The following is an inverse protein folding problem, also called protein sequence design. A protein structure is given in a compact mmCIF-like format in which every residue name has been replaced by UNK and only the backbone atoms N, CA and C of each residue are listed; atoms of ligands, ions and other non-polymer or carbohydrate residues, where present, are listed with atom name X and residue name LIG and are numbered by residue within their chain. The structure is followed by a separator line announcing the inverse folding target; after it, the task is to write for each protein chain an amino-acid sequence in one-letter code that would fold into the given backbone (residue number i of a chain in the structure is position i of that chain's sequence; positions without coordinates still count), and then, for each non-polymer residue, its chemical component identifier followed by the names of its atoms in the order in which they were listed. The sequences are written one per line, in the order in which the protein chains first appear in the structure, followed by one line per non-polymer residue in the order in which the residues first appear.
data_IF_618561188797
#
_entry.id   IF_618561188797
#
_cell.length_a   1.000
_cell.length_b   1.000
_cell.length_c   1.000
_cell.angle_alpha   90.00
_cell.angle_beta   90.00
_cell.angle_gamma   90.00
#
_symmetry.space_group_name_H-M   'P 1'
#
loop_
_entity.id
_entity.type
_entity.pdbx_description
1 polymer ?
#
# COMPACT_ATOMS: atom_id res chain seq x y z
N UNK A 1 15.87 3.07 -9.65
CA UNK A 1 16.06 1.88 -11.01
C UNK A 1 14.25 1.68 -11.03
N UNK A 2 13.88 1.52 -12.27
CA UNK A 2 12.65 1.42 -13.01
C UNK A 2 12.21 0.00 -13.56
N UNK A 3 11.67 -0.55 -13.13
CA UNK A 3 11.04 -1.81 -13.98
C UNK A 3 10.21 -1.82 -15.05
N UNK A 4 9.70 -2.16 -15.94
CA UNK A 4 8.57 -2.29 -17.41
C UNK A 4 8.13 -3.93 -17.33
N UNK A 5 7.28 -3.93 -16.89
CA UNK A 5 5.97 -5.17 -17.33
C UNK A 5 5.46 -5.12 -18.01
N UNK A 6 5.13 -5.89 -19.03
CA UNK A 6 4.42 -6.26 -19.99
C UNK A 6 3.15 -7.29 -19.80
N UNK A 7 1.52 -6.71 -19.35
CA UNK A 7 1.32 -7.57 -19.07
C UNK A 7 -0.35 -7.48 -20.26
N UNK A 8 -0.56 -8.55 -20.49
CA UNK A 8 -1.82 -9.01 -21.61
C UNK A 8 -3.06 -8.51 -20.55
N UNK A 9 -3.71 -7.81 -21.19
CA UNK A 9 -5.54 -7.50 -20.44
C UNK A 9 -6.68 -8.00 -21.35
N UNK A 10 -7.49 -8.63 -20.98
CA UNK A 10 -8.75 -8.70 -21.39
C UNK A 10 -9.25 -7.48 -22.25
N UNK A 11 -9.73 -7.65 -23.60
CA UNK A 11 -10.43 -6.58 -24.28
C UNK A 11 -11.40 -5.73 -23.11
N UNK A 12 -12.48 -6.43 -22.49
CA UNK A 12 -13.50 -6.20 -21.33
C UNK A 12 -12.73 -5.26 -20.77
N UNK A 13 -11.49 -5.53 -20.23
CA UNK A 13 -10.90 -4.75 -18.78
C UNK A 13 -10.37 -3.44 -19.54
N UNK A 14 -9.60 -3.60 -20.94
CA UNK A 14 -8.90 -2.38 -21.89
C UNK A 14 -9.62 -1.44 -21.72
N UNK A 15 -10.88 -1.91 -22.74
CA UNK A 15 -11.88 -0.74 -22.51
C UNK A 15 -12.44 0.22 -21.16
N UNK A 16 -12.80 -0.63 -20.19
CA UNK A 16 -13.11 -0.07 -19.02
C UNK A 16 -11.85 0.77 -18.15
N UNK A 17 -10.47 0.33 -18.72
CA UNK A 17 -9.82 1.27 -18.06
C UNK A 17 -9.24 2.20 -19.01
N UNK A 18 -9.29 2.25 -20.37
CA UNK A 18 -10.07 3.68 -21.30
C UNK A 18 -10.65 4.44 -20.89
N UNK A 19 -12.08 3.88 -20.35
CA UNK A 19 -12.90 4.64 -20.69
C UNK A 19 -12.61 5.80 -19.11
N UNK A 20 -12.14 5.08 -18.11
CA UNK A 20 -12.09 5.79 -16.71
C UNK A 20 -10.76 6.59 -16.94
N UNK A 21 -9.90 6.24 -17.96
CA UNK A 21 -8.78 7.46 -18.49
C UNK A 21 -9.13 8.43 -18.51
N UNK A 22 -10.33 8.32 -20.01
CA UNK A 22 -11.00 9.18 -20.13
C UNK A 22 -11.85 10.73 -19.64
N UNK A 23 -12.41 9.53 -18.34
CA UNK A 23 -13.59 10.17 -17.17
C UNK A 23 -12.89 11.19 -16.35
N UNK A 24 -10.99 10.65 -15.84
CA UNK A 24 -10.52 11.06 -15.02
C UNK A 24 -9.94 12.38 -14.94
N UNK A 25 -9.43 12.45 -16.94
CA UNK A 25 -8.23 13.18 -16.93
C UNK A 25 -7.17 12.72 -16.84
N UNK A 26 -6.99 10.99 -16.58
CA UNK A 26 -5.57 10.63 -16.39
C UNK A 26 -5.21 9.39 -17.38
N UNK A 27 -3.57 9.14 -17.34
CA UNK A 27 -3.03 7.92 -18.06
C UNK A 27 -3.86 6.59 -17.44
N UNK A 28 -3.48 5.62 -18.18
CA UNK A 28 -3.71 4.39 -18.18
C UNK A 28 -2.92 3.50 -17.42
N UNK A 29 -1.73 4.03 -17.12
CA UNK A 29 -0.35 3.69 -16.65
C UNK A 29 -0.68 4.29 -15.26
N UNK A 30 -1.04 5.66 -14.84
CA UNK A 30 -1.43 6.60 -13.84
C UNK A 30 -2.03 5.40 -12.76
N UNK A 31 -3.79 4.68 -13.62
CA UNK A 31 -4.44 4.21 -13.21
C UNK A 31 -3.64 2.78 -12.21
N UNK A 32 -3.41 2.46 -13.37
CA UNK A 32 -2.60 0.90 -13.43
C UNK A 32 -1.29 0.94 -11.84
N UNK A 33 -0.82 1.92 -12.24
CA UNK A 33 -0.07 2.38 -10.91
C UNK A 33 -0.24 2.28 -10.14
N UNK A 34 -1.52 2.80 -9.43
CA UNK A 34 -1.86 3.63 -8.03
C UNK A 34 -3.20 2.22 -7.65
N UNK A 35 -3.33 1.58 -8.79
CA UNK A 35 -4.33 0.14 -8.46
C UNK A 35 -3.45 -0.70 -7.72
N UNK A 36 -2.28 -1.07 -8.19
CA UNK A 36 -1.01 -2.04 -8.01
C UNK A 36 -0.16 -1.19 -6.75
N UNK A 37 0.04 0.11 -6.53
CA UNK A 37 0.25 0.22 -5.36
C UNK A 37 -0.88 0.43 -4.16
N UNK A 38 -1.32 0.51 -4.32
CA UNK A 38 -2.82 -0.11 -3.61
C UNK A 38 -2.86 -1.72 -3.20
N UNK A 39 -2.83 -2.10 -4.14
CA UNK A 39 -3.07 -3.81 -3.66
C UNK A 39 -1.88 -3.88 -2.94
N UNK A 40 -0.61 -3.81 -3.27
CA UNK A 40 0.66 -4.00 -2.35
C UNK A 40 1.18 -3.39 -1.07
N UNK A 41 -0.10 -2.65 -0.59
CA UNK A 41 0.23 -1.96 0.53
C UNK A 41 0.14 -2.64 1.55
N UNK A 42 0.52 -3.05 2.69
CA UNK A 42 1.00 -3.55 3.76
C UNK A 42 -0.48 -3.81 4.32
N UNK A 43 -1.39 -4.45 4.36
CA UNK A 43 -2.07 -5.02 5.50
C UNK A 43 -1.78 -4.89 7.25
N UNK A 44 -2.66 -3.33 7.55
CA UNK A 44 -1.73 -3.63 8.70
C UNK A 44 -2.01 -4.51 9.33
N UNK A 45 -0.85 -4.78 10.40
CA UNK A 45 -0.73 -6.16 11.07
C UNK A 45 -1.76 -5.74 12.29
N UNK A 46 -2.79 -6.65 12.21
CA UNK A 46 -4.17 -6.62 12.98
C UNK A 46 -3.03 -6.60 14.60
N UNK A 47 -2.47 -6.85 15.04
CA UNK A 47 -1.53 -6.77 16.37
C UNK A 47 -0.57 -5.70 16.72
N UNK A 48 -0.44 -4.56 15.71
CA UNK A 48 0.06 -3.54 15.14
C UNK A 48 -0.77 -2.36 15.32
N UNK A 49 -1.81 -2.75 15.68
CA UNK A 49 -3.32 -1.46 14.98
C UNK A 49 -3.32 -0.33 16.18
N UNK A 50 -2.86 -0.58 17.17
CA UNK A 50 -2.41 0.62 18.23
C UNK A 50 -0.95 0.76 18.50
N UNK A 51 0.26 0.47 17.85
CA UNK A 51 1.34 0.66 18.12
C UNK A 51 1.26 2.23 17.68
N UNK A 52 2.58 2.39 18.50
CA UNK A 52 2.28 4.13 18.53
C UNK A 52 1.17 4.90 18.56
N UNK A 53 0.23 4.33 19.39
CA UNK A 53 -0.74 5.18 19.60
C UNK A 53 -0.97 5.96 21.08
N UNK A 54 -0.13 5.76 22.03
CA UNK A 54 0.14 6.18 23.04
C UNK A 54 1.84 6.68 23.21
N UNK A 55 2.05 8.11 23.06
CA UNK A 55 3.56 8.69 23.60
C UNK A 55 3.65 8.75 25.11
N UNK A 56 4.64 8.01 25.06
CA UNK A 56 5.38 7.85 26.80
C UNK A 56 6.78 7.79 26.90
N UNK A 57 7.12 8.03 28.20
CA UNK A 57 8.76 7.87 28.08
C UNK A 57 9.55 6.60 27.31
N UNK A 58 10.62 7.03 26.73
CA UNK A 58 11.07 5.94 25.90
C UNK A 58 12.16 4.94 26.96
N UNK A 59 11.97 5.39 28.82
CA UNK A 59 12.44 4.33 29.54
C UNK A 59 11.34 3.42 29.77
N UNK A 60 10.05 3.77 29.86
CA UNK A 60 9.05 2.66 30.11
C UNK A 60 9.03 1.01 30.04
N UNK A 61 10.05 0.74 28.90
CA UNK A 61 9.63 -0.53 28.46
C UNK A 61 11.36 -1.25 29.27
N UNK A 62 12.11 -0.22 30.01
CA UNK A 62 13.35 -0.99 30.83
C UNK A 62 12.91 -1.64 32.21
N UNK A 63 11.97 -1.87 32.69
CA UNK A 63 11.74 -2.18 33.94
C UNK A 63 11.78 -3.69 33.78
N UNK A 64 12.74 -4.39 34.55
CA UNK A 64 13.07 -5.50 34.45
C UNK A 64 12.81 -6.45 34.11
N UNK A 65 11.53 -6.36 34.29
CA UNK A 65 10.29 -7.79 33.80
C UNK A 65 9.81 -7.77 31.91
N UNK A 66 10.64 -6.66 31.34
CA UNK A 66 10.58 -6.30 29.66
C UNK A 66 11.51 -6.13 29.53
N UNK A 67 12.90 -6.56 30.03
CA UNK A 67 14.52 -6.50 29.88
C UNK A 67 14.40 -7.80 28.53
N UNK A 68 14.77 -7.81 27.61
CA UNK A 68 14.93 -8.63 26.05
C UNK A 68 15.74 -10.05 27.33
N UNK A 69 15.65 -11.15 26.93
CA UNK A 69 16.88 -12.20 27.36
C UNK A 69 17.83 -12.05 26.30
#
# INVERSE_FOLDING_TARGET
MSHTISIRLPDETNQRLEERARRTGRSRSAIVKEALEQSLRPEPKAFMAMAGSVDGDSKLSQRKGFAKQ
#
